data_IF_334290520597
#
_entry.id   IF_334290520597
#
_cell.length_a   1.000
_cell.length_b   1.000
_cell.length_c   1.000
_cell.angle_alpha   90.00
_cell.angle_beta   90.00
_cell.angle_gamma   90.00
#
_symmetry.space_group_name_H-M   'P 1'
#
loop_
_entity.id
_entity.type
_entity.pdbx_description
1 polymer ?
#
# COMPACT_ATOMS: atom_id res chain seq x y z
N UNK A 1 0.88 -21.22 2.64
CA UNK A 1 0.87 -20.05 1.42
C UNK A 1 -0.49 -20.07 0.91
N UNK A 2 -1.49 -19.61 1.13
CA UNK A 2 -3.03 -19.73 0.57
C UNK A 2 -2.61 -19.45 -1.25
N UNK A 3 -2.28 -20.23 -2.18
CA UNK A 3 -1.91 -19.92 -3.25
C UNK A 3 -3.17 -19.80 -3.87
N UNK A 4 -4.05 -18.64 -4.57
CA UNK A 4 -5.35 -18.71 -5.28
C UNK A 4 -5.26 -19.70 -6.51
N UNK A 5 -5.83 -20.32 -6.83
CA UNK A 5 -5.55 -21.08 -7.84
C UNK A 5 -6.23 -20.94 -9.39
N UNK A 6 -6.44 -19.94 -9.38
CA UNK A 6 -6.43 -18.95 -10.35
C UNK A 6 -5.49 -17.77 -10.60
N UNK A 7 -5.05 -17.11 -11.75
CA UNK A 7 -4.43 -15.86 -12.12
C UNK A 7 -5.23 -14.83 -11.36
N UNK A 8 -5.37 -14.06 -10.65
CA UNK A 8 -6.57 -12.69 -10.62
C UNK A 8 -6.30 -11.92 -11.68
N UNK A 9 -7.12 -11.56 -12.48
CA UNK A 9 -6.58 -10.00 -13.17
C UNK A 9 -7.22 -8.93 -12.64
N UNK A 10 -6.79 -7.61 -13.43
CA UNK A 10 -6.94 -6.11 -12.17
C UNK A 10 -8.71 -6.13 -12.33
N UNK A 11 -9.49 -6.81 -12.91
CA UNK A 11 -10.98 -6.56 -12.76
C UNK A 11 -10.92 -7.66 -11.40
N UNK A 12 -11.08 -8.83 -10.93
CA UNK A 12 -11.74 -9.59 -10.24
C UNK A 12 -10.74 -8.72 -8.99
N UNK A 13 -9.64 -7.89 -8.92
CA UNK A 13 -9.41 -7.20 -7.77
C UNK A 13 -10.27 -5.78 -7.65
N UNK A 14 -10.77 -5.14 -8.74
CA UNK A 14 -11.77 -4.38 -8.64
C UNK A 14 -12.82 -4.73 -7.92
N UNK A 15 -13.62 -5.92 -8.72
CA UNK A 15 -14.93 -6.25 -8.26
C UNK A 15 -14.43 -6.87 -6.88
N UNK A 16 -13.46 -7.23 -6.44
CA UNK A 16 -13.45 -7.59 -4.89
C UNK A 16 -13.38 -6.33 -3.81
N UNK A 17 -12.79 -5.31 -4.75
CA UNK A 17 -12.84 -4.02 -3.59
C UNK A 17 -14.70 -3.18 -4.28
N UNK A 18 -14.99 -3.52 -4.56
CA UNK A 18 -16.59 -3.08 -4.68
C UNK A 18 -17.43 -3.81 -4.35
N UNK A 19 -17.10 -5.09 -3.36
CA UNK A 19 -18.51 -6.07 -3.35
C UNK A 19 -18.11 -6.06 -2.01
N UNK A 20 -17.85 -4.85 -0.80
CA UNK A 20 -17.96 -4.63 -0.13
C UNK A 20 -19.22 -3.89 0.50
N UNK A 21 -20.46 -4.78 0.43
CA UNK A 21 -21.84 -4.52 0.89
C UNK A 21 -22.80 -4.07 0.28
N UNK A 22 -23.78 -4.84 -0.12
CA UNK A 22 -24.96 -4.55 -1.13
C UNK A 22 -26.13 -3.47 0.16
N UNK A 23 -26.16 -2.76 1.44
CA UNK A 23 -26.23 -1.62 2.04
C UNK A 23 -25.58 -1.14 2.92
N UNK A 24 -23.62 -0.97 3.06
CA UNK A 24 -22.94 -0.50 3.54
C UNK A 24 -21.90 0.09 2.53
N UNK A 25 -22.19 1.20 2.17
CA UNK A 25 -20.97 1.89 1.80
C UNK A 25 -19.97 2.31 2.35
N UNK A 26 -18.99 1.30 2.85
CA UNK A 26 -18.04 1.22 3.30
C UNK A 26 -16.80 1.35 2.56
N UNK A 27 -16.66 2.78 2.17
CA UNK A 27 -15.02 2.84 1.25
C UNK A 27 -14.02 2.49 2.48
N UNK A 28 -13.00 1.23 1.56
CA UNK A 28 -12.02 1.37 2.28
C UNK A 28 -10.77 1.99 2.41
N UNK A 29 -11.03 2.39 3.91
CA UNK A 29 -9.88 3.97 4.14
C UNK A 29 -8.84 3.92 3.50
N UNK A 30 -7.60 2.46 4.22
CA UNK A 30 -6.69 2.11 3.70
C UNK A 30 -6.21 0.25 3.08
N UNK A 31 -6.22 0.50 1.73
CA UNK A 31 -5.71 -0.58 1.31
C UNK A 31 -4.06 -0.90 1.38
N UNK A 32 -3.49 -2.00 2.06
CA UNK A 32 -1.80 -2.42 1.90
C UNK A 32 -1.42 -3.75 0.94
N UNK A 33 -1.21 -2.96 -0.20
CA UNK A 33 -0.39 -3.86 -0.74
C UNK A 33 1.40 -4.39 -0.27
N UNK A 34 1.99 -5.37 0.51
CA UNK A 34 2.82 -5.61 0.56
C UNK A 34 3.69 -6.54 -0.03
N UNK A 35 3.23 -7.14 -1.23
CA UNK A 35 4.20 -7.78 -2.19
C UNK A 35 4.87 -6.72 -2.60
N UNK A 36 6.07 -7.57 -3.60
CA UNK A 36 6.66 -6.89 -4.22
C UNK A 36 6.29 -5.85 -5.24
N UNK A 37 6.56 -4.84 -5.74
CA UNK A 37 6.77 -4.11 -6.77
C UNK A 37 5.40 -3.72 -7.06
N UNK A 38 4.23 -3.69 -6.10
CA UNK A 38 2.32 -3.62 -6.35
C UNK A 38 2.23 -2.29 -6.68
N UNK A 39 3.34 -1.05 -7.23
CA UNK A 39 3.13 0.01 -7.29
C UNK A 39 3.82 -0.02 -8.63
N UNK A 40 4.25 -0.58 -8.84
CA UNK A 40 5.08 -0.53 -10.35
C UNK A 40 4.23 -0.64 -11.92
N UNK A 41 4.04 0.14 -12.64
CA UNK A 41 3.23 0.41 -13.13
C UNK A 41 3.42 -0.27 -14.49
N UNK A 42 2.77 -0.64 -15.72
CA UNK A 42 2.62 -0.82 -17.00
C UNK A 42 2.23 0.50 -17.71
N UNK A 43 1.81 0.17 -19.41
CA UNK A 43 1.14 0.80 -19.77
C UNK A 43 -0.30 0.97 -20.28
N UNK A 44 -1.09 -0.39 -19.00
CA UNK A 44 -2.10 -0.81 -18.77
C UNK A 44 -2.54 -0.06 -17.67
N UNK A 45 -1.55 -0.24 -16.61
CA UNK A 45 -1.60 0.31 -15.45
C UNK A 45 -0.26 1.04 -14.79
N UNK A 46 -0.66 2.66 -15.00
CA UNK A 46 0.46 3.47 -14.85
C UNK A 46 1.38 3.28 -13.02
N UNK A 47 -0.04 2.71 -12.32
CA UNK A 47 0.81 2.67 -10.62
C UNK A 47 0.15 1.17 -10.50
N UNK A 48 0.61 0.35 -11.15
CA UNK A 48 0.13 -1.05 -10.89
C UNK A 48 -1.16 -1.10 -10.63
N UNK A 49 -1.07 -2.11 -9.41
CA UNK A 49 -2.58 -2.59 -8.47
C UNK A 49 -2.79 -1.18 -7.63
N UNK A 50 -2.00 -0.72 -7.09
CA UNK A 50 -2.04 0.58 -5.97
C UNK A 50 -3.48 0.96 -7.20
N UNK A 51 -2.76 1.49 -8.21
CA UNK A 51 -3.90 2.22 -8.95
C UNK A 51 -5.09 1.41 -9.49
N UNK A 52 -4.99 0.79 -9.89
CA UNK A 52 -6.30 -0.64 -9.79
C UNK A 52 -7.48 0.07 -8.36
N UNK A 53 -6.60 -0.66 -7.44
CA UNK A 53 -7.37 -0.26 -5.68
C UNK A 53 -7.99 1.14 -5.95
N UNK A 54 -7.33 2.39 -6.40
CA UNK A 54 -7.81 3.71 -5.94
C UNK A 54 -9.04 3.70 -6.75
N UNK A 55 -8.58 3.13 -8.00
CA UNK A 55 -9.99 3.44 -9.28
C UNK A 55 -11.07 2.28 -8.75
N UNK A 56 -11.09 1.34 -8.25
CA UNK A 56 -12.52 0.68 -7.70
C UNK A 56 -12.74 1.13 -6.19
N UNK A 57 -12.34 2.08 -5.37
CA UNK A 57 -12.58 2.70 -4.54
C UNK A 57 -12.09 2.78 -3.31
N UNK A 58 -10.85 1.98 -3.27
CA UNK A 58 -9.95 2.07 -1.60
C UNK A 58 -9.29 3.65 -1.81
N UNK A 59 -9.62 4.36 -0.66
CA UNK A 59 -9.46 5.65 -0.79
C UNK A 59 -8.41 6.37 -0.79
N UNK A 60 -6.94 5.23 0.07
CA UNK A 60 -5.53 5.21 0.14
C UNK A 60 -5.25 3.84 -0.30
N UNK A 61 -4.09 3.67 -0.92
CA UNK A 61 -3.74 2.55 -1.20
C UNK A 61 -2.03 2.78 -0.66
N UNK A 62 -1.35 1.85 0.16
CA UNK A 62 -0.08 1.47 0.49
C UNK A 62 0.48 0.65 -0.39
N UNK A 63 1.57 1.11 -0.92
CA UNK A 63 2.12 0.05 -2.20
C UNK A 63 3.39 -0.10 -2.25
N UNK A 64 4.10 -1.05 -2.75
CA UNK A 64 5.57 -0.89 -3.02
C UNK A 64 6.11 -0.33 -4.46
N UNK A 65 7.32 -0.05 -4.40
CA UNK A 65 8.02 0.73 -5.98
C UNK A 65 8.95 -0.42 -6.01
N UNK A 66 9.67 -1.11 -4.66
CA UNK A 66 11.02 -2.28 -5.35
C UNK A 66 10.60 -3.27 -4.60
N UNK A 67 11.31 -4.31 -4.23
CA UNK A 67 11.49 -5.51 -3.68
C UNK A 67 11.24 -5.59 -2.15
N UNK A 68 10.69 -5.81 -1.95
CA UNK A 68 10.05 -5.74 -0.39
C UNK A 68 11.07 -6.90 0.39
N UNK A 69 12.34 -6.21 1.01
CA UNK A 69 13.34 -6.83 1.90
C UNK A 69 12.80 -7.38 3.31
N UNK A 70 12.57 -8.39 3.03
CA UNK A 70 12.25 -8.79 5.05
C UNK A 70 12.40 -8.18 6.37
N UNK A 71 13.58 -8.09 6.76
CA UNK A 71 13.74 -7.04 7.76
C UNK A 71 13.63 -5.51 7.53
N UNK A 72 13.55 -4.89 6.84
CA UNK A 72 13.63 -3.41 6.66
C UNK A 72 12.33 -3.35 6.39
N UNK A 73 11.63 -4.24 5.49
CA UNK A 73 10.27 -3.72 4.92
C UNK A 73 9.04 -4.33 6.58
N UNK A 74 9.74 -4.80 7.13
CA UNK A 74 9.12 -5.57 8.93
C UNK A 74 9.25 -4.21 9.64
N UNK A 75 10.05 -3.73 9.41
CA UNK A 75 10.50 -2.41 9.99
C UNK A 75 9.77 -1.37 10.13
N UNK A 76 9.80 -1.11 8.69
CA UNK A 76 8.55 -0.07 7.86
C UNK A 76 7.37 -0.22 8.36
N UNK A 77 7.14 -0.92 7.98
CA UNK A 77 5.72 -1.79 7.99
C UNK A 77 5.39 -1.54 9.70
N UNK A 78 5.66 -1.90 10.78
CA UNK A 78 5.57 -1.57 12.24
C UNK A 78 5.87 -0.75 12.69
N UNK A 79 6.80 0.03 11.88
CA UNK A 79 6.51 1.81 12.79
C UNK A 79 5.39 2.58 11.94
N UNK A 80 5.06 2.46 10.41
CA UNK A 80 4.11 3.17 10.32
C UNK A 80 2.93 2.31 10.48
N UNK A 81 2.38 1.84 11.34
CA UNK A 81 0.70 1.25 11.59
C UNK A 81 1.52 1.27 13.03
N UNK A 82 2.52 1.88 14.06
CA UNK A 82 2.49 2.40 15.35
C UNK A 82 2.59 4.06 14.95
N UNK A 83 2.95 4.70 14.06
CA UNK A 83 2.43 5.99 13.86
C UNK A 83 1.10 6.51 13.72
N UNK A 84 0.93 5.79 12.59
CA UNK A 84 -1.13 5.98 12.38
C UNK A 84 -1.86 5.36 13.53
N UNK A 85 -1.57 4.81 14.45
CA UNK A 85 -2.33 4.27 15.50
C UNK A 85 -2.37 5.45 16.74
N UNK A 86 -1.95 6.44 15.95
CA UNK A 86 -2.08 8.38 17.68
C UNK A 86 -2.77 8.72 16.53
N UNK A 87 -3.44 9.43 17.72
CA UNK A 87 -4.29 10.13 17.48
C UNK A 87 -4.30 11.25 16.56
N UNK A 88 -4.43 11.70 15.21
CA UNK A 88 -4.32 13.04 15.02
C UNK A 88 -3.26 12.58 13.40
N UNK A 89 -2.99 11.67 13.33
CA UNK A 89 -1.45 11.30 12.47
C UNK A 89 -2.38 11.04 11.43
N UNK A 90 -1.78 11.48 10.34
CA UNK A 90 -2.30 10.94 9.10
C UNK A 90 -1.62 10.04 7.82
N UNK A 91 -2.33 9.99 7.55
CA UNK A 91 -1.69 8.58 6.66
C UNK A 91 0.18 8.48 5.89
N UNK A 92 0.06 9.74 5.38
CA UNK A 92 1.00 10.21 4.94
C UNK A 92 2.58 10.82 6.00
N UNK A 93 2.01 11.16 7.27
CA UNK A 93 2.73 11.72 8.40
C UNK A 93 3.29 10.40 8.62
N UNK A 94 2.34 9.12 9.12
CA UNK A 94 2.82 7.96 9.27
C UNK A 94 3.83 6.98 8.68
N UNK A 95 4.19 7.23 7.34
CA UNK A 95 4.37 6.87 6.36
C UNK A 95 6.04 7.59 6.33
N UNK A 96 5.89 8.86 6.56
CA UNK A 96 7.18 9.76 6.71
C UNK A 96 8.35 9.52 7.70
N UNK A 97 7.42 9.31 8.84
CA UNK A 97 7.91 9.18 9.93
C UNK A 97 8.62 7.67 9.80
N UNK A 98 7.89 6.61 9.54
CA UNK A 98 8.40 5.38 9.29
C UNK A 98 10.13 5.23 7.92
N UNK A 99 9.10 5.73 6.86
CA UNK A 99 10.78 6.32 5.82
C UNK A 99 12.00 7.10 6.51
N UNK A 100 11.31 7.74 7.35
CA UNK A 100 12.81 8.38 7.94
C UNK A 100 13.94 7.45 8.96
N UNK A 101 12.80 6.94 10.06
CA UNK A 101 13.24 6.33 10.62
C UNK A 101 14.25 4.83 9.96
N UNK A 102 14.19 4.57 8.61
CA UNK A 102 14.24 3.52 8.15
C UNK A 102 15.77 4.55 7.55
N UNK A 103 15.41 5.66 6.61
CA UNK A 103 17.06 6.61 6.08
C UNK A 103 18.22 6.33 7.01
N UNK A 104 17.93 6.77 8.51
CA UNK A 104 18.88 7.57 9.51
C UNK A 104 19.62 6.24 9.76
N UNK A 105 19.28 4.30 9.54
CA UNK A 105 19.89 3.49 9.61
C UNK A 105 20.13 2.84 8.40
N UNK A 106 19.95 3.50 7.03
CA UNK A 106 20.08 2.81 5.42
C UNK A 106 19.93 4.24 4.65
N UNK A 107 20.84 4.61 4.29
CA UNK A 107 20.60 5.97 3.10
C UNK A 107 20.62 5.20 1.76
N UNK A 108 20.26 3.81 0.88
CA UNK A 108 19.60 3.89 -0.15
C UNK A 108 18.72 3.38 0.05
N UNK A 109 18.25 4.45 -1.06
CA UNK A 109 16.41 4.33 -2.01
C UNK A 109 15.98 3.56 -1.46
N UNK A 110 16.33 2.29 -2.06
CA UNK A 110 15.97 1.24 -2.53
C UNK A 110 15.50 0.55 -1.06
N UNK A 111 15.60 1.07 0.33
CA UNK A 111 15.27 0.11 1.31
C UNK A 111 14.41 1.11 2.08
N UNK A 112 14.90 2.31 2.17
CA UNK A 112 13.69 3.44 3.03
C UNK A 112 12.27 4.09 2.33
N UNK A 113 12.43 3.90 1.28
CA UNK A 113 11.38 4.85 0.18
C UNK A 113 10.91 3.57 -0.33
N UNK A 114 10.88 2.21 0.15
CA UNK A 114 9.90 1.04 -0.49
C UNK A 114 8.53 1.05 -0.46
N UNK A 115 7.89 2.03 0.19
CA UNK A 115 6.71 2.29 0.18
C UNK A 115 6.20 3.58 -0.06
N UNK A 116 5.05 3.97 -1.44
CA UNK A 116 4.82 5.39 -1.56
C UNK A 116 2.80 5.02 -1.58
N UNK A 117 2.67 6.04 -1.05
CA UNK A 117 1.00 6.10 -0.62
C UNK A 117 0.23 6.82 -1.86
N UNK A 118 -0.62 6.18 -2.32
CA UNK A 118 -1.40 6.17 -3.20
C UNK A 118 -3.30 6.97 -2.76
N UNK A 119 -3.82 7.72 -4.12
CA UNK A 119 -5.23 7.93 -3.61
C UNK A 119 -5.39 9.34 -2.55
N UNK A 120 -5.97 9.27 -1.69
CA UNK A 120 -6.16 10.36 -0.67
C UNK A 120 -4.78 10.15 0.70
N UNK A 121 -4.36 11.06 0.69
CA UNK A 121 -3.05 11.03 1.83
C UNK A 121 -3.51 11.51 3.27
N UNK A 122 -4.09 12.15 3.00
CA UNK A 122 -4.67 12.69 4.68
C UNK A 122 -5.46 11.60 5.62
#
# INVERSE_FOLDING_TARGET
MVAYKQLLKGQDIANLIETEDEGRSSNIELLVLSACQTASGDNRAVLGLAGIAVRAGARSTLSTLWEARDVPNTELMLKFYEELAKPGTTRAKALHIAQQSLFERHQAANIWATYILVGNWL
#
